data_IF_624727846142
#
_entry.id   IF_624727846142
#
_cell.length_a   1.000
_cell.length_b   1.000
_cell.length_c   1.000
_cell.angle_alpha   90.00
_cell.angle_beta   90.00
_cell.angle_gamma   90.00
#
_symmetry.space_group_name_H-M   'P 1'
#
loop_
_entity.id
_entity.type
_entity.pdbx_description
1 polymer ?
#
# COMPACT_ATOMS: atom_id res chain seq x y z
N UNK A 1 44.53 46.59 20.39
CA UNK A 1 44.68 45.57 20.64
C UNK A 1 43.99 44.47 20.05
N UNK A 2 44.97 43.69 19.55
CA UNK A 2 45.03 42.46 19.06
C UNK A 2 44.26 41.26 19.82
N UNK A 3 42.87 40.70 19.01
CA UNK A 3 42.34 39.62 19.97
C UNK A 3 42.72 38.43 18.98
N UNK A 4 43.76 37.33 19.27
CA UNK A 4 44.21 36.53 18.14
C UNK A 4 43.24 35.05 19.17
N UNK A 5 42.47 34.74 18.89
CA UNK A 5 41.66 33.45 19.12
C UNK A 5 42.53 32.18 18.29
N UNK A 6 43.21 31.82 19.14
CA UNK A 6 43.48 30.36 18.69
C UNK A 6 42.37 29.43 19.31
N UNK A 7 42.25 28.61 18.26
CA UNK A 7 41.34 27.02 18.07
C UNK A 7 42.29 26.12 18.54
N UNK A 8 42.58 25.39 19.63
CA UNK A 8 42.65 24.60 19.66
C UNK A 8 42.30 23.13 19.48
N UNK A 9 42.23 22.48 17.96
CA UNK A 9 41.49 21.59 17.79
C UNK A 9 42.16 20.12 17.97
N UNK A 10 42.24 20.12 19.63
CA UNK A 10 42.35 18.35 20.04
C UNK A 10 41.08 17.62 20.45
N UNK A 11 40.59 16.92 19.49
CA UNK A 11 39.34 16.07 19.33
C UNK A 11 38.38 15.98 18.34
N UNK A 12 39.33 14.87 17.51
CA UNK A 12 38.10 14.68 16.06
C UNK A 12 37.16 14.17 16.46
N UNK A 13 36.17 14.70 16.66
CA UNK A 13 34.83 14.68 16.23
C UNK A 13 34.53 15.13 14.56
N UNK A 14 35.14 13.92 13.84
CA UNK A 14 34.49 13.85 12.50
C UNK A 14 33.20 14.25 12.17
N UNK A 15 32.70 15.38 12.31
CA UNK A 15 30.97 15.73 11.73
C UNK A 15 31.19 14.50 10.33
N UNK A 16 30.95 13.44 10.16
CA UNK A 16 30.64 12.48 9.30
C UNK A 16 29.22 12.90 8.70
N UNK A 17 29.56 14.09 7.72
CA UNK A 17 28.07 14.63 6.91
C UNK A 17 28.36 13.73 5.93
N UNK A 18 27.15 12.40 6.12
CA UNK A 18 26.84 12.02 5.72
C UNK A 18 26.23 12.38 4.47
N UNK A 19 26.91 12.81 3.34
CA UNK A 19 26.47 13.40 1.99
C UNK A 19 25.81 11.94 1.21
N UNK A 20 24.25 12.58 1.19
CA UNK A 20 23.41 11.78 0.77
C UNK A 20 23.73 11.63 -0.75
N UNK A 21 24.09 10.32 -1.11
CA UNK A 21 24.84 10.21 -2.56
C UNK A 21 23.72 10.54 -3.62
N UNK A 22 22.22 10.65 -3.26
CA UNK A 22 21.51 10.71 -4.09
C UNK A 22 20.71 11.58 -3.29
N UNK A 23 19.74 12.84 -4.24
CA UNK A 23 18.58 13.42 -3.54
C UNK A 23 17.42 12.62 -3.79
N UNK A 24 16.97 11.96 -3.52
CA UNK A 24 15.58 10.84 -3.53
C UNK A 24 14.71 11.32 -2.98
N UNK A 25 13.42 11.42 -4.14
CA UNK A 25 12.08 12.05 -3.79
C UNK A 25 11.51 10.41 -3.70
N UNK A 26 10.78 9.97 -2.85
CA UNK A 26 10.11 8.37 -2.91
C UNK A 26 11.03 7.54 -1.77
N UNK A 27 10.32 6.00 -1.68
CA UNK A 27 9.89 5.26 -3.06
C UNK A 27 8.53 5.92 -2.77
N UNK A 28 7.74 5.30 -4.06
CA UNK A 28 6.12 5.08 -3.38
C UNK A 28 5.83 3.65 -3.50
N UNK A 29 4.52 3.05 -3.70
CA UNK A 29 4.51 1.66 -3.73
C UNK A 29 3.11 2.05 -4.07
N UNK A 30 3.06 1.09 -5.52
CA UNK A 30 1.36 0.93 -5.95
C UNK A 30 0.89 -0.48 -5.96
N UNK A 31 -0.08 -1.56 -5.33
CA UNK A 31 -0.20 -2.71 -6.00
C UNK A 31 -1.19 -2.60 -7.19
N UNK A 32 -0.78 -3.82 -7.89
CA UNK A 32 -2.07 -3.68 -8.69
C UNK A 32 -3.00 -5.33 -8.16
N UNK A 33 -3.40 -5.98 -9.59
CA UNK A 33 -3.99 -7.14 -8.99
C UNK A 33 -2.59 -8.62 -8.45
N UNK A 34 -1.54 -8.44 -8.88
CA UNK A 34 -0.58 -9.30 -9.15
C UNK A 34 0.96 -9.33 -8.58
N UNK A 35 1.16 -7.93 -8.95
CA UNK A 35 2.45 -7.14 -8.50
C UNK A 35 2.17 -5.81 -8.07
N UNK A 36 3.57 -5.55 -7.20
CA UNK A 36 3.87 -3.82 -6.37
C UNK A 36 4.79 -3.54 -7.20
N UNK A 37 4.17 -2.05 -8.16
CA UNK A 37 5.15 -1.22 -8.36
C UNK A 37 6.22 -0.22 -7.76
N UNK A 38 7.22 -0.65 -7.47
CA UNK A 38 7.96 0.63 -6.40
C UNK A 38 8.39 1.35 -7.57
N UNK A 39 8.08 2.43 -7.30
CA UNK A 39 8.72 3.69 -8.06
C UNK A 39 9.68 4.85 -6.94
N UNK A 40 10.69 5.44 -7.49
CA UNK A 40 11.15 6.52 -6.67
C UNK A 40 11.72 7.46 -8.09
N UNK A 41 12.17 8.87 -7.67
CA UNK A 41 12.78 9.78 -8.37
C UNK A 41 14.40 9.78 -7.75
N UNK A 42 15.36 10.17 -8.55
CA UNK A 42 16.89 10.90 -8.37
C UNK A 42 16.47 12.51 -9.07
N UNK A 43 17.14 13.61 -8.10
CA UNK A 43 16.88 14.80 -8.69
C UNK A 43 18.82 14.72 -9.00
N UNK A 44 19.55 14.17 -8.52
CA UNK A 44 20.88 14.33 -8.39
C UNK A 44 21.58 12.55 -8.56
N UNK A 45 22.34 12.24 -9.06
CA UNK A 45 23.24 10.80 -8.98
C UNK A 45 24.84 11.01 -8.58
N UNK A 46 25.10 11.63 -8.28
CA UNK A 46 26.67 11.98 -8.17
C UNK A 46 27.08 11.16 -7.35
N UNK A 47 27.88 9.79 -8.22
CA UNK A 47 28.48 8.83 -6.60
C UNK A 47 27.36 7.41 -6.45
N UNK A 48 26.35 7.61 -7.31
CA UNK A 48 25.56 6.18 -6.85
C UNK A 48 25.76 5.28 -7.62
N UNK A 49 25.51 4.05 -7.17
CA UNK A 49 26.11 2.86 -7.73
C UNK A 49 24.82 2.42 -8.39
N UNK A 50 23.99 1.99 -7.23
CA UNK A 50 22.83 1.31 -7.03
C UNK A 50 21.47 1.36 -6.19
N UNK A 51 20.64 0.69 -6.07
CA UNK A 51 19.29 0.64 -5.20
C UNK A 51 19.25 -1.10 -4.82
N UNK A 52 19.43 -1.16 -3.97
CA UNK A 52 18.77 -2.48 -3.55
C UNK A 52 17.47 -1.97 -3.19
N UNK A 53 16.36 -2.82 -3.55
CA UNK A 53 15.08 -2.85 -3.23
C UNK A 53 14.36 -3.85 -2.09
N UNK A 54 14.45 -3.22 -0.72
CA UNK A 54 14.21 -4.20 0.23
C UNK A 54 12.85 -4.43 0.61
N UNK A 55 11.95 -5.42 0.98
CA UNK A 55 10.14 -5.46 1.65
C UNK A 55 10.35 -5.90 2.93
N UNK A 56 9.20 -5.79 3.41
CA UNK A 56 9.01 -6.55 4.55
C UNK A 56 7.36 -6.08 4.66
N UNK A 57 7.09 -7.50 5.83
CA UNK A 57 5.64 -7.39 5.93
C UNK A 57 5.81 -6.73 7.44
N UNK A 58 6.66 -6.27 7.86
CA UNK A 58 6.22 -5.38 9.58
C UNK A 58 7.50 -4.41 9.99
N UNK A 59 7.61 -4.09 9.13
CA UNK A 59 8.52 -2.85 8.89
C UNK A 59 9.45 -3.11 9.23
N UNK A 60 10.34 -3.97 10.27
CA UNK A 60 11.07 -4.29 10.87
C UNK A 60 12.55 -5.10 9.95
N UNK A 61 11.64 -6.13 9.62
CA UNK A 61 12.76 -6.94 9.10
C UNK A 61 12.58 -7.10 7.46
N UNK A 62 13.42 -5.82 6.89
CA UNK A 62 13.73 -5.75 5.34
C UNK A 62 14.53 -7.22 4.56
N UNK A 63 13.85 -7.43 3.63
CA UNK A 63 14.48 -8.49 2.85
C UNK A 63 15.00 -7.89 1.56
N UNK A 64 16.42 -8.28 0.71
CA UNK A 64 16.49 -7.63 -0.49
C UNK A 64 15.36 -8.60 -1.32
N UNK A 65 15.17 -7.94 -2.33
CA UNK A 65 14.30 -8.55 -3.54
C UNK A 65 14.69 -8.39 -5.04
N UNK A 66 14.99 -7.15 -4.97
CA UNK A 66 16.33 -6.67 -6.21
C UNK A 66 16.80 -5.71 -6.30
N UNK A 67 18.04 -5.55 -7.00
CA UNK A 67 18.59 -3.73 -7.05
C UNK A 67 18.90 -3.76 -8.78
N UNK A 68 18.63 -2.10 -8.47
CA UNK A 68 18.50 -1.64 -9.90
C UNK A 68 19.80 -0.69 -9.89
N UNK A 69 20.44 -0.66 -10.63
CA UNK A 69 21.61 -0.17 -10.93
C UNK A 69 21.03 1.73 -11.35
N UNK A 70 21.92 2.68 -10.77
CA UNK A 70 21.83 3.75 -11.05
C UNK A 70 22.26 4.43 -12.85
N UNK A 71 21.70 4.84 -13.10
CA UNK A 71 22.40 5.58 -14.32
C UNK A 71 23.29 6.18 -14.01
N UNK A 72 24.06 6.26 -13.37
CA UNK A 72 25.42 7.29 -12.71
C UNK A 72 25.80 8.94 -13.45
N UNK A 73 26.18 9.30 -12.54
CA UNK A 73 26.61 10.59 -12.87
C UNK A 73 26.11 11.77 -13.21
N UNK A 74 24.67 11.38 -13.48
CA UNK A 74 23.76 12.55 -14.45
C UNK A 74 23.34 13.76 -12.78
N UNK A 75 23.22 15.03 -13.34
CA UNK A 75 22.84 16.49 -12.82
C UNK A 75 21.13 16.31 -13.48
N UNK A 76 20.43 15.26 -13.81
CA UNK A 76 19.44 15.09 -14.73
C UNK A 76 18.13 14.39 -13.69
N UNK A 77 17.26 14.63 -13.76
CA UNK A 77 15.91 13.98 -12.90
C UNK A 77 16.08 12.63 -13.13
N UNK A 78 16.16 11.59 -12.71
CA UNK A 78 15.82 10.46 -13.60
C UNK A 78 14.83 9.21 -12.82
N UNK A 79 14.08 8.77 -13.34
CA UNK A 79 12.63 8.41 -12.98
C UNK A 79 13.18 6.63 -12.72
N UNK A 80 12.73 5.94 -11.75
CA UNK A 80 13.17 4.59 -11.45
C UNK A 80 12.16 3.70 -11.50
N UNK A 81 11.67 2.59 -11.69
CA UNK A 81 10.46 1.14 -10.92
C UNK A 81 11.32 -0.07 -11.01
N UNK A 82 10.71 -0.44 -10.08
CA UNK A 82 10.65 -1.79 -9.77
C UNK A 82 9.63 -2.73 -9.41
N UNK A 83 9.25 -3.79 -10.38
CA UNK A 83 8.29 -4.59 -9.99
C UNK A 83 8.23 -5.49 -9.03
N UNK A 84 7.84 -6.05 -7.92
CA UNK A 84 7.82 -6.89 -7.31
C UNK A 84 6.98 -7.83 -7.85
N UNK A 85 6.92 -9.09 -8.54
CA UNK A 85 6.60 -10.30 -9.18
C UNK A 85 5.57 -11.12 -8.36
N UNK A 86 6.20 -11.26 -6.63
CA UNK A 86 5.83 -11.82 -5.28
C UNK A 86 5.44 -11.19 -4.04
N UNK A 87 4.73 -9.94 -4.37
CA UNK A 87 4.38 -9.30 -3.24
C UNK A 87 3.72 -10.36 -2.15
N UNK A 88 4.00 -10.04 -0.56
CA UNK A 88 3.10 -10.39 0.52
C UNK A 88 1.29 -9.85 0.22
N UNK A 89 1.36 -11.19 0.73
CA UNK A 89 0.05 -11.34 0.92
C UNK A 89 -0.55 -10.03 2.20
N UNK A 90 -1.32 -8.94 2.12
CA UNK A 90 -1.76 -7.95 3.14
C UNK A 90 -0.90 -6.85 3.43
N UNK A 91 -0.26 -6.18 4.23
CA UNK A 91 0.41 -4.94 3.83
C UNK A 91 1.93 -5.28 3.57
N UNK A 92 2.16 -4.60 3.02
CA UNK A 92 3.94 -4.57 2.38
C UNK A 92 4.68 -3.35 2.57
N UNK A 93 5.89 -3.35 3.36
CA UNK A 93 6.41 -2.10 2.90
C UNK A 93 8.05 -2.29 2.30
N UNK A 94 7.76 -0.93 1.53
CA UNK A 94 9.37 -1.46 0.70
C UNK A 94 10.46 -0.17 1.04
N UNK A 95 11.53 0.06 1.16
CA UNK A 95 12.35 1.13 1.29
C UNK A 95 13.58 0.48 0.29
N UNK A 96 14.26 1.46 -0.21
CA UNK A 96 15.66 1.25 -0.65
C UNK A 96 16.78 1.55 -0.12
N UNK A 97 18.14 0.43 -0.43
CA UNK A 97 18.98 0.50 0.08
C UNK A 97 20.19 1.28 -0.96
N UNK A 98 20.48 2.77 -0.78
CA UNK A 98 21.44 3.11 -1.69
C UNK A 98 22.83 2.96 -1.41
N UNK A 99 23.23 2.70 -2.60
CA UNK A 99 25.32 2.33 -2.14
C UNK A 99 25.42 3.07 -3.32
N UNK A 100 26.31 4.04 -2.63
CA UNK A 100 27.62 5.18 -3.27
C UNK A 100 28.38 3.88 -4.60
N UNK A 101 29.19 4.71 -5.14
CA UNK A 101 30.16 4.70 -5.93
C UNK A 101 31.61 3.68 -5.21
N UNK A 102 32.00 4.14 -3.66
CA UNK A 102 32.77 4.16 -2.52
C UNK A 102 32.04 3.15 -1.83
N UNK A 103 31.16 2.08 -2.01
CA UNK A 103 30.59 1.33 -1.42
C UNK A 103 29.59 1.72 0.18
N UNK A 104 29.31 3.15 0.77
CA UNK A 104 28.57 3.47 1.45
C UNK A 104 27.08 3.74 1.18
N UNK A 105 26.56 3.18 2.46
CA UNK A 105 25.32 2.86 2.26
C UNK A 105 24.61 3.25 3.13
N UNK A 106 22.96 4.02 2.67
CA UNK A 106 22.17 4.88 3.37
C UNK A 106 20.78 4.51 3.36
N UNK A 107 19.90 4.53 4.04
CA UNK A 107 18.28 4.14 3.59
C UNK A 107 17.26 5.17 3.24
N UNK A 108 16.67 4.90 2.24
CA UNK A 108 15.60 5.83 2.02
C UNK A 108 14.46 5.74 3.09
N UNK A 109 13.12 6.63 3.04
CA UNK A 109 12.07 6.53 3.53
C UNK A 109 11.22 5.42 3.40
N UNK A 110 10.13 4.99 4.31
CA UNK A 110 9.49 3.51 3.59
C UNK A 110 8.64 3.76 3.13
N UNK A 111 7.98 3.12 2.20
CA UNK A 111 6.66 2.88 1.45
C UNK A 111 6.25 1.60 1.71
N UNK A 112 4.74 2.28 2.01
CA UNK A 112 3.45 0.93 2.73
C UNK A 112 2.48 0.85 1.67
N UNK A 113 2.38 -0.27 1.15
CA UNK A 113 1.03 -0.76 0.29
C UNK A 113 0.65 -1.59 1.26
N UNK A 114 -0.73 -2.11 0.86
CA UNK A 114 -1.57 -3.22 0.66
C UNK A 114 -1.72 -4.15 -0.47
N UNK A 115 -1.23 -5.57 -0.72
CA UNK A 115 -1.45 -6.32 -1.93
C UNK A 115 -1.87 -7.56 -1.74
N UNK A 116 -3.04 -7.45 -2.51
CA UNK A 116 -4.29 -8.89 -2.22
C UNK A 116 -5.35 -8.58 -2.37
N UNK A 117 -6.15 -9.80 -1.67
CA UNK A 117 -7.67 -9.31 -1.87
C UNK A 117 -8.32 -8.48 -0.45
N UNK A 118 -8.29 -7.61 -0.57
CA UNK A 118 -8.91 -6.39 0.69
C UNK A 118 -10.46 -7.26 1.35
N UNK A 119 -10.65 -8.22 0.86
CA UNK A 119 -11.63 -8.90 1.60
C UNK A 119 -11.34 -10.68 0.79
N UNK A 120 -11.84 -11.21 2.62
CA UNK A 120 -12.10 -12.44 1.91
C UNK A 120 -13.20 -13.14 2.57
N UNK A 121 -13.85 -14.35 2.63
CA UNK A 121 -14.69 -15.07 3.09
C UNK A 121 -15.95 -14.36 2.90
N UNK A 122 -16.27 -13.90 1.55
CA UNK A 122 -17.43 -12.99 1.97
C UNK A 122 -18.86 -13.47 1.76
N UNK A 123 -19.82 -13.54 2.81
CA UNK A 123 -20.79 -14.10 2.54
C UNK A 123 -22.30 -13.60 3.07
N UNK A 124 -23.34 -14.17 2.95
CA UNK A 124 -24.49 -13.41 3.78
C UNK A 124 -25.31 -14.35 4.07
N UNK A 125 -25.96 -14.39 5.07
CA UNK A 125 -26.68 -15.43 5.87
C UNK A 125 -27.69 -14.76 6.65
N UNK A 126 -29.11 -15.32 6.83
CA UNK A 126 -29.48 -16.10 5.76
C UNK A 126 -29.81 -15.81 4.62
N UNK A 127 -29.55 -16.64 3.73
CA UNK A 127 -29.89 -16.07 2.35
C UNK A 127 -30.72 -17.54 1.46
N UNK A 128 -31.98 -17.11 1.59
CA UNK A 128 -32.91 -15.81 1.16
C UNK A 128 -33.29 -14.90 2.40
N UNK A 129 -32.74 -14.02 2.20
CA UNK A 129 -33.21 -12.88 3.16
C UNK A 129 -34.78 -12.48 3.45
N UNK A 130 -35.27 -12.49 4.82
CA UNK A 130 -36.45 -12.11 4.93
C UNK A 130 -36.22 -10.97 5.97
N UNK A 131 -36.74 -9.92 5.61
CA UNK A 131 -36.43 -8.39 6.06
C UNK A 131 -35.18 -7.88 6.16
N UNK A 132 -34.50 -9.02 6.51
CA UNK A 132 -32.74 -8.97 6.52
C UNK A 132 -31.60 -9.63 6.89
N UNK A 133 -30.48 -9.56 6.56
CA UNK A 133 -29.23 -10.35 6.61
C UNK A 133 -28.10 -9.65 7.12
N UNK A 134 -27.21 -10.90 7.30
CA UNK A 134 -26.14 -10.88 8.20
C UNK A 134 -24.81 -10.75 6.50
N UNK A 135 -24.32 -9.33 6.47
CA UNK A 135 -23.06 -9.70 5.75
C UNK A 135 -21.53 -10.11 6.34
N UNK A 136 -21.05 -10.76 6.33
CA UNK A 136 -19.86 -11.71 6.88
C UNK A 136 -18.88 -11.61 5.97
N UNK A 137 -17.84 -11.10 6.19
CA UNK A 137 -16.41 -11.11 5.68
C UNK A 137 -14.99 -10.76 6.17
N UNK A 138 -14.04 -11.21 5.91
CA UNK A 138 -12.54 -10.63 6.51
C UNK A 138 -12.07 -9.28 5.85
N UNK A 139 -11.73 -8.55 6.70
CA UNK A 139 -11.12 -7.08 5.77
C UNK A 139 -9.61 -7.03 6.22
N UNK A 140 -8.90 -6.78 5.38
CA UNK A 140 -7.25 -6.84 5.67
C UNK A 140 -6.72 -5.59 6.09
N UNK A 141 -7.07 -4.51 6.05
CA UNK A 141 -7.07 -3.33 7.11
C UNK A 141 -8.75 -2.86 7.30
N UNK A 142 -8.25 -1.90 8.28
CA UNK A 142 -9.59 -0.97 9.11
C UNK A 142 -9.27 0.59 7.93
N UNK A 143 -11.00 0.45 7.72
CA UNK A 143 -10.99 1.76 6.73
C UNK A 143 -12.66 1.81 6.37
N UNK A 144 -13.03 2.38 5.25
CA UNK A 144 -14.48 2.88 5.11
C UNK A 144 -14.56 1.67 3.52
N UNK A 145 -15.86 1.56 3.50
CA UNK A 145 -16.12 0.74 2.92
C UNK A 145 -17.71 1.16 1.99
N UNK A 146 -17.84 0.75 0.79
CA UNK A 146 -19.50 0.92 -0.04
C UNK A 146 -19.72 -0.09 -0.06
N UNK A 147 -21.10 -0.75 0.98
CA UNK A 147 -22.08 -1.57 0.20
C UNK A 147 -23.07 -1.31 -0.98
N UNK A 148 -23.31 -2.18 -1.53
CA UNK A 148 -24.52 -1.57 -2.86
C UNK A 148 -25.18 -3.11 -3.12
N UNK A 149 -26.20 -2.43 -2.93
CA UNK A 149 -27.50 -3.70 -3.64
C UNK A 149 -27.74 -3.27 -5.03
N UNK A 150 -27.73 -4.33 -5.60
CA UNK A 150 -27.97 -3.86 -7.88
C UNK A 150 -29.07 -5.34 -7.54
N UNK A 151 -29.95 -4.65 -8.34
CA UNK A 151 -30.95 -5.90 -9.12
C UNK A 151 -30.70 -5.93 -10.26
N UNK A 152 -31.58 -6.91 -10.78
CA UNK A 152 -31.06 -8.04 -11.99
C UNK A 152 -30.85 -6.92 -13.35
N UNK A 153 -31.43 -5.83 -13.18
CA UNK A 153 -31.16 -4.79 -14.34
C UNK A 153 -30.19 -4.23 -14.69
N UNK A 154 -29.29 -4.04 -12.81
CA UNK A 154 -27.74 -2.94 -13.01
C UNK A 154 -28.38 -2.01 -12.00
N UNK A 155 -29.01 -1.81 -11.82
CA UNK A 155 -29.69 -0.52 -11.09
C UNK A 155 -29.41 -0.38 -9.01
N UNK A 156 -28.46 0.07 -8.76
CA UNK A 156 -28.59 0.63 -6.99
C UNK A 156 -29.78 0.66 -6.80
N UNK A 157 -30.10 -0.15 -6.16
CA UNK A 157 -31.67 0.17 -5.01
C UNK A 157 -31.33 0.53 -3.77
N UNK A 158 -29.73 0.25 -3.33
CA UNK A 158 -29.54 0.63 -2.21
C UNK A 158 -28.22 0.71 -1.82
N UNK A 159 -27.54 1.50 -0.60
CA UNK A 159 -26.16 1.76 -0.78
C UNK A 159 -25.61 2.45 0.40
N UNK A 160 -24.73 2.05 1.03
CA UNK A 160 -24.41 2.35 2.72
C UNK A 160 -23.05 2.40 2.54
N UNK A 161 -22.91 3.54 3.26
CA UNK A 161 -21.16 3.18 3.71
C UNK A 161 -21.24 2.53 5.14
N UNK A 162 -19.99 2.08 5.07
CA UNK A 162 -19.60 1.00 6.34
C UNK A 162 -18.02 1.30 7.32
N UNK A 163 -18.09 1.58 8.09
CA UNK A 163 -17.00 1.34 8.61
C UNK A 163 -16.47 -0.23 8.76
N UNK A 164 -15.08 -1.20 8.28
CA UNK A 164 -14.67 -2.29 8.63
C UNK A 164 -13.24 -1.66 9.82
N UNK A 165 -13.08 -2.73 10.30
CA UNK A 165 -12.31 -3.30 11.11
C UNK A 165 -11.10 -4.30 10.56
N UNK A 166 -9.82 -4.08 10.51
CA UNK A 166 -9.14 -5.61 10.72
C UNK A 166 -9.39 -6.73 10.99
N UNK A 167 -9.69 -8.07 9.77
CA UNK A 167 -10.13 -9.43 10.40
C UNK A 167 -11.48 -8.92 10.19
N UNK A 168 -12.45 -10.21 10.73
CA UNK A 168 -13.88 -10.16 10.81
C UNK A 168 -14.70 -9.21 10.99
N UNK A 169 -15.37 -8.74 9.95
CA UNK A 169 -16.59 -7.78 10.19
C UNK A 169 -17.64 -8.69 9.82
N UNK A 170 -18.96 -8.16 10.69
CA UNK A 170 -20.23 -8.37 10.36
C UNK A 170 -21.03 -7.28 10.24
N UNK A 171 -22.15 -7.25 9.03
CA UNK A 171 -22.77 -5.86 9.35
C UNK A 171 -24.40 -6.35 8.32
N UNK A 172 -25.35 -5.47 9.45
CA UNK A 172 -26.22 -5.96 8.99
C UNK A 172 -26.90 -5.38 7.52
N UNK A 173 -27.67 -6.07 7.00
CA UNK A 173 -28.47 -5.32 5.93
C UNK A 173 -29.88 -5.84 5.76
N UNK A 174 -30.30 -4.56 5.63
CA UNK A 174 -31.64 -5.00 5.69
C UNK A 174 -32.38 -4.81 4.18
N UNK A 175 -33.86 -5.06 3.80
CA UNK A 175 -34.23 -5.75 3.01
C UNK A 175 -35.24 -5.76 2.43
N UNK A 176 -35.74 -4.69 3.82
CA UNK A 176 -37.23 -4.44 3.82
C UNK A 176 -37.79 -3.67 2.64
N UNK A 177 -38.78 -3.38 1.86
CA UNK A 177 -39.30 -2.68 0.74
C UNK A 177 -38.44 -2.70 -0.54
N UNK A 178 -37.80 -3.98 -0.89
CA UNK A 178 -37.41 -4.78 -1.70
C UNK A 178 -38.37 -5.92 -2.09
N UNK A 179 -38.27 -5.85 -3.82
CA UNK A 179 -39.28 -6.76 -4.14
C UNK A 179 -38.53 -8.42 -3.68
N UNK A 180 -39.28 -9.35 -3.99
CA UNK A 180 -39.01 -10.66 -3.68
C UNK A 180 -37.86 -10.82 -5.32
N UNK A 181 -36.99 -11.53 -5.21
CA UNK A 181 -36.00 -11.81 -6.43
C UNK A 181 -34.54 -12.18 -6.05
N UNK A 182 -34.04 -11.95 -6.88
CA UNK A 182 -32.47 -12.10 -6.92
C UNK A 182 -31.52 -10.47 -7.22
N UNK A 183 -30.37 -10.63 -6.12
CA UNK A 183 -30.06 -9.39 -5.82
C UNK A 183 -28.41 -9.45 -5.90
N UNK A 184 -27.63 -8.70 -6.57
CA UNK A 184 -26.22 -8.76 -6.05
C UNK A 184 -25.82 -7.72 -5.20
N UNK A 185 -25.24 -8.04 -3.95
CA UNK A 185 -24.59 -7.16 -3.12
C UNK A 185 -23.09 -7.22 -3.23
N UNK A 186 -22.61 -6.10 -3.65
CA UNK A 186 -21.25 -5.24 -4.00
C UNK A 186 -20.24 -4.74 -2.82
N UNK A 187 -19.15 -5.00 -2.51
CA UNK A 187 -18.51 -4.22 -1.83
C UNK A 187 -17.60 -3.73 -1.92
N UNK A 188 -17.11 -2.39 -2.39
CA UNK A 188 -16.62 -1.79 -2.88
C UNK A 188 -15.26 -0.88 -2.17
N UNK A 189 -14.48 -0.53 -2.47
CA UNK A 189 -13.52 0.38 -1.66
C UNK A 189 -12.93 1.50 -2.50
N UNK A 190 -13.01 2.74 -2.57
CA UNK A 190 -12.31 3.91 -3.25
C UNK A 190 -12.98 3.70 -5.09
N UNK A 191 -14.13 3.64 -4.79
CA UNK A 191 -14.92 3.15 -6.20
C UNK A 191 -14.69 2.32 -6.77
N UNK A 192 -13.55 1.49 -6.24
CA UNK A 192 -13.56 -0.50 -7.45
C UNK A 192 -14.31 -1.27 -6.43
N UNK A 193 -15.13 -2.63 -7.13
CA UNK A 193 -15.69 -3.62 -6.25
C UNK A 193 -14.73 -4.82 -5.99
N UNK A 194 -14.45 -4.93 -4.87
CA UNK A 194 -13.70 -5.78 -4.47
C UNK A 194 -14.43 -7.18 -4.38
N UNK A 195 -15.66 -7.38 -4.24
CA UNK A 195 -16.29 -8.70 -4.24
C UNK A 195 -18.22 -8.48 -4.78
N UNK A 196 -18.64 -9.78 -5.07
CA UNK A 196 -19.99 -9.17 -5.18
C UNK A 196 -20.90 -10.68 -4.99
N UNK A 197 -21.72 -10.81 -4.16
CA UNK A 197 -22.47 -11.79 -3.39
C UNK A 197 -23.84 -11.60 -4.23
N UNK A 198 -24.45 -12.93 -4.81
CA UNK A 198 -25.54 -13.13 -4.98
C UNK A 198 -26.58 -13.11 -3.34
N UNK A 199 -27.32 -12.57 -3.68
CA UNK A 199 -28.61 -12.47 -2.38
C UNK A 199 -30.10 -12.64 -3.01
N UNK A 200 -30.62 -13.99 -2.35
CA UNK A 200 -31.97 -13.66 -2.28
C UNK A 200 -32.75 -13.52 -1.54
N UNK A 201 -33.86 -12.44 -1.77
CA UNK A 201 -34.72 -11.83 -1.18
C UNK A 201 -36.24 -12.39 -1.09
N UNK A 202 -36.50 -12.82 -0.24
CA UNK A 202 -37.90 -13.66 0.26
C UNK A 202 -39.46 -12.89 0.75
N UNK A 203 -40.26 -13.25 0.80
CA UNK A 203 -41.51 -12.73 1.62
C UNK A 203 -41.15 -12.94 3.40
#
# INVERSE_FOLDING_TARGET
>A
LEFSLSWDLQGGASLDCTVLSADLLGPNAKSDARTVTVSWTTLREAGTASFAVLRSGTAGDFEPIGTVMASGGSNQTTDYTFDDPRPLEGLNHYRLLVTDTEGRTSFSTIASVHHGSALSDAQVAPNPAHGGTLVRFQAAADGMMEMSLVDPTGRTVRQTRIAVVQGRNEVPLSVHGLAQGQYNLVLSADGAPLTRIRLAVAE
#
